data_IF_955201898467
#
_entry.id   IF_955201898467
#
_cell.length_a   1.000
_cell.length_b   1.000
_cell.length_c   1.000
_cell.angle_alpha   90.00
_cell.angle_beta   90.00
_cell.angle_gamma   90.00
#
_symmetry.space_group_name_H-M   'P 1'
#
loop_
_entity.id
_entity.type
_entity.pdbx_description
1 polymer ?
2 non-polymer ?
3 non-polymer ?
4 water ?
#
# COMPACT_ATOMS: atom_id res chain seq x y z
N UNK A 1 4.70 -20.05 0.15
CA UNK A 1 5.59 -19.03 -0.38
C UNK A 1 4.85 -18.07 -1.32
N UNK A 2 3.52 -18.07 -1.25
CA UNK A 2 2.73 -17.22 -2.14
C UNK A 2 2.68 -15.82 -1.55
N UNK A 3 2.94 -14.83 -2.39
CA UNK A 3 2.91 -13.44 -1.98
C UNK A 3 1.48 -12.90 -2.00
N UNK A 4 1.26 -11.86 -1.21
CA UNK A 4 -0.01 -11.14 -1.21
C UNK A 4 0.17 -9.85 -2.00
N UNK A 5 -0.64 -9.67 -3.03
CA UNK A 5 -0.44 -8.58 -3.97
C UNK A 5 -1.38 -7.42 -3.68
N UNK A 6 -0.85 -6.21 -3.76
CA UNK A 6 -1.67 -5.02 -3.82
C UNK A 6 -2.27 -4.91 -5.22
N UNK A 7 -3.30 -4.09 -5.40
CA UNK A 7 -3.82 -3.90 -6.76
C UNK A 7 -2.77 -3.22 -7.64
N UNK A 8 -3.00 -3.20 -8.94
CA UNK A 8 -2.02 -2.61 -9.86
C UNK A 8 -1.80 -1.15 -9.57
N UNK A 9 -0.55 -0.74 -9.63
CA UNK A 9 -0.19 0.62 -9.37
C UNK A 9 0.02 0.96 -7.91
N UNK A 10 -0.16 0.03 -6.98
CA UNK A 10 0.02 0.33 -5.58
C UNK A 10 1.33 -0.25 -5.08
N UNK A 11 1.91 0.40 -4.08
CA UNK A 11 3.09 -0.16 -3.42
C UNK A 11 3.06 0.23 -1.96
N UNK A 12 3.73 -0.58 -1.16
CA UNK A 12 3.90 -0.33 0.26
C UNK A 12 5.30 0.19 0.56
N UNK A 13 5.36 1.12 1.50
CA UNK A 13 6.60 1.61 2.08
C UNK A 13 6.45 1.65 3.58
N UNK A 14 7.55 1.85 4.27
CA UNK A 14 7.53 2.07 5.71
C UNK A 14 7.95 3.51 5.96
N UNK A 15 7.11 4.26 6.68
CA UNK A 15 7.43 5.63 7.00
C UNK A 15 8.49 5.69 8.09
N UNK A 16 9.14 6.85 8.26
CA UNK A 16 10.18 6.95 9.29
C UNK A 16 9.68 6.69 10.69
N UNK A 17 8.41 6.91 10.96
CA UNK A 17 7.85 6.65 12.27
C UNK A 17 7.48 5.19 12.47
N UNK A 18 7.81 4.33 11.50
CA UNK A 18 7.61 2.90 11.60
C UNK A 18 6.31 2.38 11.05
N UNK A 19 5.38 3.25 10.68
CA UNK A 19 4.10 2.80 10.17
C UNK A 19 4.20 2.45 8.69
N UNK A 20 3.64 1.31 8.26
CA UNK A 20 3.49 1.08 6.82
C UNK A 20 2.59 2.13 6.18
N UNK A 21 2.84 2.45 4.92
CA UNK A 21 1.92 3.29 4.18
C UNK A 21 1.87 2.81 2.75
N UNK A 22 0.88 3.31 2.02
CA UNK A 22 0.55 2.79 0.70
C UNK A 22 0.44 3.93 -0.30
N UNK A 23 1.14 3.77 -1.41
CA UNK A 23 1.14 4.72 -2.51
C UNK A 23 0.25 4.14 -3.61
N UNK A 24 -0.72 4.94 -4.05
CA UNK A 24 -1.58 4.59 -5.18
C UNK A 24 -1.12 5.42 -6.37
N UNK A 25 -0.30 4.83 -7.22
CA UNK A 25 0.19 5.55 -8.38
C UNK A 25 -0.91 5.83 -9.40
N UNK A 26 -2.02 5.09 -9.33
CA UNK A 26 -3.13 5.37 -10.25
C UNK A 26 -3.70 6.77 -10.03
N UNK A 27 -3.78 7.20 -8.76
CA UNK A 27 -4.37 8.47 -8.41
C UNK A 27 -3.35 9.44 -7.84
N UNK A 28 -2.09 9.03 -7.71
CA UNK A 28 -1.07 9.86 -7.09
C UNK A 28 -1.48 10.27 -5.68
N UNK A 29 -1.89 9.30 -4.87
CA UNK A 29 -2.29 9.57 -3.50
C UNK A 29 -1.63 8.56 -2.59
N UNK A 30 -1.68 8.83 -1.29
CA UNK A 30 -1.12 7.96 -0.27
C UNK A 30 -2.17 7.75 0.81
N UNK A 31 -2.04 6.65 1.54
CA UNK A 31 -2.95 6.35 2.63
C UNK A 31 -2.25 5.45 3.63
N UNK A 32 -2.66 5.55 4.90
CA UNK A 32 -2.22 4.59 5.91
C UNK A 32 -2.95 3.25 5.80
N UNK A 33 -4.08 3.19 5.10
CA UNK A 33 -4.93 2.00 5.09
C UNK A 33 -4.52 1.06 3.96
N UNK A 34 -4.14 -0.15 4.31
CA UNK A 34 -3.74 -1.15 3.32
C UNK A 34 -4.97 -1.57 2.54
N UNK A 35 -4.98 -1.46 1.20
CA UNK A 35 -6.14 -1.90 0.42
C UNK A 35 -6.49 -3.35 0.65
N UNK A 36 -5.54 -4.19 1.06
CA UNK A 36 -5.80 -5.62 1.19
C UNK A 36 -6.76 -5.90 2.33
N UNK A 37 -6.92 -4.96 3.25
CA UNK A 37 -7.94 -5.09 4.29
C UNK A 37 -9.33 -4.85 3.73
N UNK A 38 -9.42 -4.39 2.49
CA UNK A 38 -10.63 -3.89 1.88
C UNK A 38 -11.08 -4.71 0.69
N UNK A 39 -10.40 -5.82 0.38
CA UNK A 39 -10.78 -6.69 -0.74
C UNK A 39 -12.18 -7.27 -0.52
X LIG B 1 5.93 9.90 9.71
X LIG B 1 6.95 9.19 9.53
X LIG B 1 4.88 9.74 9.02
X LIG B 1 5.95 10.78 10.61
X LIG C 1 3.76 8.37 -9.70
X LIG C 1 2.61 8.02 -9.31
X LIG C 1 4.79 7.87 -9.18
X LIG C 1 3.88 9.22 -10.61
X LIG D 1 -7.71 -9.87 5.74
X LIG D 1 -8.58 -10.31 6.54
X LIG D 1 -7.12 -10.66 4.95
X LIG D 1 -7.44 -8.64 5.71
X LIG E 1 -6.33 6.09 -1.23
X LIG E 1 -5.26 6.92 -1.60
X LIG E 1 -7.30 5.97 -2.43
X LIG E 1 -6.66 5.77 -3.64
X LIG E 1 -8.23 4.78 -2.05
X LIG E 1 -8.91 4.38 -3.21
X LIG E 1 -6.04 5.20 -0.98
X LIG E 1 -6.82 6.44 -0.47
X LIG E 1 -4.85 6.53 -2.24
X LIG E 1 -7.80 6.80 -2.54
X LIG E 1 -6.06 5.19 -3.52
X LIG E 1 -7.68 4.08 -1.67
X LIG E 1 -8.82 5.06 -1.33
X LIG E 1 -9.21 5.08 -3.59
X LIG F 1 9.78 -0.28 2.83
X LIG F 1 9.62 -1.41 2.00
X LIG F 1 10.70 0.73 2.12
X LIG F 1 10.46 0.86 0.76
X LIG F 1 10.41 2.09 2.84
X LIG F 1 11.48 2.96 2.53
X LIG F 1 8.93 0.15 3.02
X LIG F 1 10.16 -0.51 3.69
X LIG F 1 9.03 -1.93 2.38
X LIG F 1 11.62 0.44 2.20
X LIG F 1 9.71 1.23 0.68
X LIG F 1 9.55 2.42 2.55
X LIG F 1 10.32 1.92 3.79
X LIG F 1 11.13 3.65 2.16
#
# INVERSE_FOLDING_TARGET
VTQSFLPPGWEMRIAPNGRPFFIDHNTKTTTWEDPRLKF
NO3 N O1 O2 O3
NO3 N O1 O2 O3
NO3 N O1 O2 O3
GOL C1 O1 C2 O2 C3 O3 H11 H12 HO1 H2 HO2 H31 H32 HO3
GOL C1 O1 C2 O2 C3 O3 H11 H12 HO1 H2 HO2 H31 H32 HO3
#
